data_IF_433712680923
#
_entry.id   IF_433712680923
#
_cell.length_a   1.000
_cell.length_b   1.000
_cell.length_c   1.000
_cell.angle_alpha   90.00
_cell.angle_beta   90.00
_cell.angle_gamma   90.00
#
_symmetry.space_group_name_H-M   'P 1'
#
loop_
_entity.id
_entity.type
_entity.pdbx_description
1 polymer ?
#
# COMPACT_ATOMS: atom_id res chain seq x y z
N UNK A 1 7.49 -12.50 -1.52
CA UNK A 1 8.78 -11.80 -2.28
C UNK A 1 9.17 -12.57 -3.46
N UNK A 2 8.91 -13.60 -3.55
CA UNK A 2 9.44 -14.37 -5.01
C UNK A 2 9.65 -13.61 -5.97
N UNK A 3 8.23 -12.87 -6.52
CA UNK A 3 8.49 -11.95 -7.26
C UNK A 3 8.95 -10.75 -7.65
N UNK A 4 9.19 -10.08 -6.16
CA UNK A 4 9.78 -9.10 -6.14
C UNK A 4 11.37 -9.01 -6.34
N UNK A 5 11.60 -8.17 -7.11
CA UNK A 5 13.36 -8.04 -7.34
C UNK A 5 13.63 -7.01 -7.06
N UNK A 6 14.68 -7.12 -6.53
CA UNK A 6 15.77 -5.25 -6.59
C UNK A 6 15.17 -4.44 -5.21
N UNK A 7 14.35 -4.76 -4.04
CA UNK A 7 14.14 -4.36 -3.31
C UNK A 7 13.94 -4.97 -1.82
N UNK A 8 15.28 -5.25 -1.72
CA UNK A 8 15.74 -5.74 -0.45
C UNK A 8 15.50 -5.57 1.18
N UNK A 9 16.10 -4.25 0.79
CA UNK A 9 16.00 -3.31 2.12
C UNK A 9 14.30 -3.03 2.74
N UNK A 10 13.78 -2.63 1.24
CA UNK A 10 12.13 -2.47 1.70
C UNK A 10 11.04 -3.66 2.04
N UNK A 11 11.77 -4.63 1.77
CA UNK A 11 11.31 -5.81 1.76
C UNK A 11 11.55 -6.34 3.68
N UNK A 12 12.87 -5.83 4.09
CA UNK A 12 13.28 -6.34 5.54
C UNK A 12 12.47 -5.22 6.39
N UNK A 13 12.21 -4.16 5.81
CA UNK A 13 11.07 -2.97 6.44
C UNK A 13 9.86 -3.73 6.89
N UNK A 14 9.66 -4.17 5.83
CA UNK A 14 7.98 -4.97 5.80
C UNK A 14 8.16 -6.62 6.71
N UNK A 15 9.27 -7.01 7.00
CA UNK A 15 8.79 -8.48 7.40
C UNK A 15 8.46 -8.25 8.83
N UNK A 16 8.79 -7.11 9.43
CA UNK A 16 7.50 -7.31 10.79
C UNK A 16 5.73 -7.25 10.92
N UNK A 17 5.14 -6.42 9.78
CA UNK A 17 4.34 -6.53 9.20
C UNK A 17 3.56 -7.87 8.56
N UNK A 18 4.41 -8.20 8.09
CA UNK A 18 4.54 -9.90 7.21
C UNK A 18 4.03 -11.12 8.78
N UNK A 19 4.92 -10.85 9.49
CA UNK A 19 4.58 -11.75 10.93
C UNK A 19 3.48 -11.54 11.45
N UNK A 20 3.05 -10.06 11.40
CA UNK A 20 2.01 -9.59 12.68
C UNK A 20 0.99 -10.18 11.45
N UNK A 21 0.68 -9.90 10.11
CA UNK A 21 -0.71 -10.95 9.33
C UNK A 21 -0.63 -12.03 9.82
N UNK A 22 0.10 -13.06 9.98
CA UNK A 22 0.69 -14.31 9.65
C UNK A 22 -0.18 -14.70 11.63
N UNK A 23 0.32 -13.90 12.26
CA UNK A 23 0.00 -14.02 13.64
C UNK A 23 -0.76 -12.99 15.19
N UNK A 24 -1.83 -12.22 14.09
CA UNK A 24 -2.37 -10.93 14.82
C UNK A 24 -2.31 -11.01 16.70
N UNK A 25 -3.13 -12.22 16.82
CA UNK A 25 -3.08 -11.99 18.49
C UNK A 25 -2.18 -12.35 19.41
N UNK A 26 -0.48 -12.98 18.60
CA UNK A 26 0.57 -13.13 19.27
C UNK A 26 1.14 -11.70 19.61
N UNK A 27 1.07 -11.00 18.72
CA UNK A 27 1.63 -9.24 18.66
C UNK A 27 0.62 -9.06 20.31
N UNK A 28 -0.50 -8.73 19.81
CA UNK A 28 -1.71 -8.28 20.29
C UNK A 28 -1.54 -8.70 22.61
N UNK A 29 -0.72 -9.94 22.49
CA UNK A 29 -0.52 -10.33 23.54
C UNK A 29 0.71 -10.09 24.36
N UNK A 30 1.83 -9.59 23.49
CA UNK A 30 2.98 -9.02 23.87
C UNK A 30 3.15 -7.88 23.90
N UNK A 31 1.84 -7.04 24.19
CA UNK A 31 1.71 -5.48 23.69
C UNK A 31 2.65 -4.86 23.20
N UNK A 32 2.84 -5.14 21.77
CA UNK A 32 3.73 -4.75 20.69
C UNK A 32 2.77 -4.10 20.41
N UNK A 33 3.20 -2.64 19.43
CA UNK A 33 2.47 -1.73 19.04
C UNK A 33 2.53 -2.38 18.15
N UNK A 34 1.27 -1.97 17.11
CA UNK A 34 0.70 -2.62 15.79
C UNK A 34 0.50 -1.61 14.99
N UNK A 35 1.73 -1.25 13.60
CA UNK A 35 1.09 -0.59 13.02
C UNK A 35 0.14 -0.88 11.95
N UNK A 36 -1.10 0.42 12.04
CA UNK A 36 -2.39 0.06 11.50
C UNK A 36 -2.37 0.66 9.88
N UNK A 37 -1.52 1.45 9.98
CA UNK A 37 -0.83 1.88 8.03
C UNK A 37 0.39 2.24 7.97
N UNK A 38 0.50 1.62 6.57
CA UNK A 38 1.98 1.98 6.18
C UNK A 38 1.98 2.35 4.96
N UNK A 39 2.28 3.49 4.48
CA UNK A 39 2.64 4.27 3.35
C UNK A 39 3.75 4.23 2.46
N UNK A 40 3.56 3.55 1.13
CA UNK A 40 4.55 3.61 0.49
C UNK A 40 5.00 4.90 -0.46
N UNK A 41 6.08 5.08 -0.53
CA UNK A 41 6.43 6.90 -0.95
C UNK A 41 7.86 6.41 -2.23
N UNK A 42 7.50 7.23 -2.89
CA UNK A 42 8.57 6.87 -4.02
C UNK A 42 8.03 7.20 -5.16
N UNK A 43 8.85 7.45 -6.56
CA UNK A 43 8.45 7.55 -7.99
C UNK A 43 7.71 6.90 -8.29
N UNK A 44 7.20 6.70 -9.26
CA UNK A 44 6.07 5.79 -10.19
C UNK A 44 7.08 4.72 -11.07
N UNK A 45 6.25 3.86 -11.05
CA UNK A 45 7.24 2.84 -11.85
C UNK A 45 8.26 1.84 -10.85
N UNK A 46 8.25 2.41 -9.68
CA UNK A 46 9.08 1.38 -8.75
C UNK A 46 8.74 0.12 -7.98
N UNK A 47 7.77 -0.30 -7.92
CA UNK A 47 7.13 -1.59 -7.96
C UNK A 47 5.45 -1.56 -6.43
N UNK A 48 5.50 -0.29 -6.02
CA UNK A 48 5.36 -0.11 -5.19
C UNK A 48 3.32 -1.42 -4.53
N UNK A 49 2.82 -1.38 -5.64
CA UNK A 49 1.82 -2.32 -5.90
C UNK A 49 2.19 -3.36 -5.58
N UNK A 50 3.25 -4.36 -6.30
CA UNK A 50 3.76 -5.31 -6.69
C UNK A 50 4.41 -5.86 -5.05
N UNK A 51 4.63 -4.53 -4.39
CA UNK A 51 5.76 -5.08 -2.96
C UNK A 51 4.43 -5.35 -1.93
N UNK A 52 3.24 -4.23 -2.19
CA UNK A 52 2.09 -4.36 -0.95
C UNK A 52 1.43 -5.74 -1.69
N UNK A 53 0.91 -6.94 -2.43
CA UNK A 53 0.78 -7.71 -2.88
C UNK A 53 1.84 -8.70 -2.32
N UNK A 54 2.93 -8.59 -2.67
CA UNK A 54 3.86 -9.82 -2.02
C UNK A 54 3.89 -9.67 -0.79
N UNK A 55 3.72 -8.63 0.42
CA UNK A 55 3.51 -8.55 1.91
C UNK A 55 2.01 -9.64 1.94
N UNK A 56 1.18 -9.28 1.16
CA UNK A 56 0.08 -10.07 1.64
C UNK A 56 0.19 -12.11 1.13
N UNK A 57 1.04 -11.68 0.16
CA UNK A 57 1.62 -13.19 -0.38
C UNK A 57 1.80 -13.91 1.05
N UNK A 58 3.25 -13.60 1.02
CA UNK A 58 4.02 -13.86 1.94
C UNK A 58 3.35 -14.53 3.60
N UNK A 59 2.33 -13.56 3.96
CA UNK A 59 1.17 -13.77 5.37
C UNK A 59 0.38 -14.82 4.67
N UNK A 60 -0.09 -14.84 3.26
CA UNK A 60 -1.02 -16.14 3.21
C UNK A 60 -2.50 -15.10 3.58
N UNK A 61 -2.66 -13.64 3.43
CA UNK A 61 -3.79 -13.14 3.50
C UNK A 61 -4.52 -12.57 2.37
N UNK A 62 -6.02 -12.36 3.00
CA UNK A 62 -6.30 -11.29 1.65
C UNK A 62 -6.23 -9.99 0.97
N UNK A 63 -5.77 -9.78 -0.22
CA UNK A 63 -5.42 -8.54 -0.60
C UNK A 63 -7.07 -7.60 -1.24
N UNK A 64 -7.30 -6.08 -0.43
CA UNK A 64 -8.08 -5.74 -1.33
C UNK A 64 -7.78 -4.48 -1.88
N UNK A 65 -8.56 -4.16 -2.98
CA UNK A 65 -7.36 -2.53 -3.72
C UNK A 65 -8.39 -2.05 -3.76
N UNK A 66 -8.19 -0.50 -3.41
CA UNK A 66 -8.55 0.44 -4.26
C UNK A 66 -7.90 1.43 -5.04
N UNK A 67 -7.84 2.51 -6.13
CA UNK A 67 -7.49 3.33 -6.46
C UNK A 67 -8.19 4.88 -5.59
N UNK A 68 -6.78 5.29 -5.37
CA UNK A 68 -7.07 6.96 -4.94
C UNK A 68 -8.31 7.88 -6.09
N UNK A 69 -7.99 7.25 -7.12
CA UNK A 69 -8.88 8.15 -8.14
C UNK A 69 -10.12 7.61 -7.79
N UNK A 70 -10.62 6.17 -7.31
CA UNK A 70 -12.03 6.04 -6.55
C UNK A 70 -12.43 7.41 -5.33
N UNK A 71 -11.70 7.79 -4.78
CA UNK A 71 -12.30 9.01 -4.04
C UNK A 71 -12.24 10.14 -4.80
N UNK A 72 -12.46 10.38 -6.05
CA UNK A 72 -13.17 11.41 -6.82
C UNK A 72 -14.65 10.91 -7.63
N UNK A 73 -15.39 9.66 -7.21
CA UNK A 73 -16.63 9.24 -7.75
C UNK A 73 -17.05 10.38 -8.16
N UNK A 74 -18.23 10.80 -9.39
CA UNK A 74 -19.31 11.65 -9.76
C UNK A 74 -20.48 11.57 -8.95
N UNK A 75 -20.37 10.38 -8.28
CA UNK A 75 -22.12 10.46 -6.95
C UNK A 75 -21.56 10.93 -5.76
N UNK A 76 -22.42 12.00 -4.75
CA UNK A 76 -22.15 12.16 -3.73
C UNK A 76 -22.37 10.87 -2.67
N UNK A 77 -21.06 10.51 -1.25
CA UNK A 77 -21.34 9.33 -1.19
C UNK A 77 -20.49 8.05 -0.92
N UNK A 78 -20.94 7.70 -2.69
CA UNK A 78 -20.26 6.59 -3.44
C UNK A 78 -18.84 5.90 -3.24
N UNK A 79 -17.64 6.93 -2.98
CA UNK A 79 -16.57 6.28 -2.43
C UNK A 79 -16.74 6.18 -1.06
N UNK A 80 -17.07 7.29 -0.45
CA UNK A 80 -17.12 6.69 1.42
C UNK A 80 -17.89 5.57 1.48
N UNK A 81 -18.91 5.02 0.75
CA UNK A 81 -19.70 3.88 0.74
C UNK A 81 -18.59 2.33 0.47
N UNK A 82 -17.78 2.53 -0.54
CA UNK A 82 -17.12 2.14 -0.90
C UNK A 82 -15.98 1.25 -0.21
N UNK A 83 -15.47 2.64 0.61
CA UNK A 83 -14.50 2.16 1.89
C UNK A 83 -14.86 1.60 2.77
N UNK A 84 -16.52 2.05 3.42
CA UNK A 84 -16.91 1.16 4.08
C UNK A 84 -17.17 -0.20 4.33
N UNK A 85 -17.72 -0.08 2.71
CA UNK A 85 -17.95 -1.74 2.39
C UNK A 85 -16.52 -2.86 2.37
N UNK A 86 -15.49 -2.40 1.90
CA UNK A 86 -14.20 -2.20 2.05
C UNK A 86 -13.80 -3.18 3.31
N UNK A 87 -13.71 -2.26 4.29
CA UNK A 87 -13.15 -2.79 5.25
C UNK A 87 -14.18 -3.43 6.07
N UNK A 88 -15.63 -3.47 5.90
CA UNK A 88 -16.38 -4.18 6.58
C UNK A 88 -16.34 -6.35 5.61
N UNK A 89 -15.89 -6.20 4.14
CA UNK A 89 -15.46 -7.02 3.89
C UNK A 89 -13.98 -7.71 4.35
N UNK A 90 -12.98 -6.67 4.40
CA UNK A 90 -11.85 -7.26 5.05
C UNK A 90 -12.41 -7.70 6.69
N UNK A 91 -12.70 -6.91 7.16
CA UNK A 91 -12.97 -7.67 8.88
C UNK A 91 -13.77 -9.21 8.81
N UNK A 92 -13.69 -9.48 8.08
CA UNK A 92 -14.49 -10.86 8.07
C UNK A 92 -13.50 -11.90 7.88
N UNK A 93 -12.08 -11.60 7.94
CA UNK A 93 -11.12 -12.28 7.83
C UNK A 93 -10.33 -12.41 9.02
N UNK A 94 -9.39 -12.87 9.66
CA UNK A 94 -8.56 -12.54 10.62
C UNK A 94 -7.57 -11.51 10.47
N UNK A 95 -7.46 -11.93 9.09
CA UNK A 95 -6.39 -10.79 9.28
C UNK A 95 -6.59 -10.38 7.33
N UNK A 96 -5.92 -9.09 6.71
CA UNK A 96 -6.31 -8.71 5.47
C UNK A 96 -5.33 -7.74 5.06
N UNK A 97 -4.74 -7.41 4.25
CA UNK A 97 -4.79 -5.92 3.49
C UNK A 97 -5.35 -4.99 2.67
N UNK A 98 -5.65 -3.97 3.16
CA UNK A 98 -6.08 -3.07 2.32
C UNK A 98 -4.99 -2.10 1.67
N UNK A 99 -5.27 -2.25 0.40
CA UNK A 99 -4.32 -1.68 -0.30
C UNK A 99 -4.95 -0.35 -1.23
N UNK A 100 -4.57 1.01 -1.18
CA UNK A 100 -4.87 2.41 -1.34
C UNK A 100 -3.53 2.83 -3.11
N UNK A 101 -4.14 2.63 -3.83
CA UNK A 101 -3.14 2.76 -4.91
C UNK A 101 -3.16 4.64 -4.96
N UNK A 102 -1.69 5.27 -5.50
CA UNK A 102 -2.39 6.82 -5.50
C UNK A 102 -3.13 7.47 -4.44
N UNK A 103 -2.84 7.52 -3.64
CA UNK A 103 -3.72 7.86 -2.53
C UNK A 103 -4.14 9.61 -2.41
N UNK A 104 -2.64 10.27 -3.34
CA UNK A 104 -2.39 11.73 -3.67
C UNK A 104 -3.36 11.96 -5.01
N UNK A 105 -3.66 11.17 -5.94
CA UNK A 105 -4.45 11.48 -7.00
C UNK A 105 -5.83 12.07 -6.85
N UNK A 106 -5.93 12.97 -7.37
CA UNK A 106 -7.39 13.76 -6.99
C UNK A 106 -7.22 14.65 -6.10
N UNK A 107 -5.70 15.02 -5.06
CA UNK A 107 -5.99 15.11 -4.06
C UNK A 107 -5.00 16.89 -4.14
N UNK A 108 -5.31 17.36 -5.40
CA UNK A 108 -4.33 18.58 -5.65
C UNK A 108 -4.37 19.63 -4.67
N UNK A 109 -5.64 19.95 -4.60
CA UNK A 109 -5.93 21.41 -4.33
C UNK A 109 -7.54 21.46 -2.99
N UNK A 110 -7.02 21.14 -1.81
CA UNK A 110 -8.47 21.43 -0.98
C UNK A 110 -7.69 23.43 -1.14
N UNK A 111 -9.57 23.43 -1.42
CA UNK A 111 -9.46 25.35 -1.66
C UNK A 111 -9.67 25.36 -2.80
N UNK A 112 -8.87 24.43 -3.94
CA UNK A 112 -8.65 25.15 -5.23
C UNK A 112 -10.45 24.49 -6.29
N UNK A 113 -10.65 23.34 -5.34
CA UNK A 113 -11.74 22.68 -6.26
C UNK A 113 -13.27 23.74 -5.80
N UNK A 114 -13.49 23.80 -7.48
CA UNK A 114 -15.03 24.47 -7.18
C UNK A 114 -16.09 23.47 -8.09
N UNK A 115 -16.66 22.54 -6.75
CA UNK A 115 -17.46 21.47 -6.88
C UNK A 115 -17.38 20.27 -6.46
N UNK A 116 -18.47 19.30 -6.64
CA UNK A 116 -18.75 18.08 -6.18
C UNK A 116 -17.87 17.04 -5.93
N UNK A 117 -16.80 17.07 -7.04
CA UNK A 117 -15.06 16.55 -6.86
C UNK A 117 -14.91 16.38 -5.45
N UNK A 118 -14.96 17.96 -4.53
CA UNK A 118 -13.54 18.19 -3.91
C UNK A 118 -14.44 17.65 -2.85
N UNK A 119 -15.78 17.53 -2.69
CA UNK A 119 -16.03 17.52 -1.23
C UNK A 119 -16.65 15.56 -0.98
N UNK A 120 -16.61 15.24 -2.75
CA UNK A 120 -16.56 13.75 -2.39
C UNK A 120 -15.45 13.11 -1.84
N UNK A 121 -14.36 13.69 -2.40
CA UNK A 121 -13.30 12.94 -1.98
C UNK A 121 -12.82 13.46 -0.46
N UNK A 122 -13.36 14.21 0.04
CA UNK A 122 -13.25 14.52 1.56
C UNK A 122 -13.91 13.59 2.51
N UNK A 123 -15.12 13.66 1.99
CA UNK A 123 -15.88 12.20 2.37
C UNK A 123 -15.24 11.36 2.66
N UNK A 124 -14.37 10.77 1.31
CA UNK A 124 -14.30 9.35 0.84
C UNK A 124 -12.99 9.29 2.44
N UNK A 125 -12.34 10.66 2.09
CA UNK A 125 -10.85 10.55 3.04
C UNK A 125 -11.12 9.99 4.31
N UNK A 126 -12.23 11.28 5.04
CA UNK A 126 -12.96 11.33 6.26
C UNK A 126 -13.37 9.55 6.93
N UNK A 127 -14.02 9.04 5.63
CA UNK A 127 -14.41 7.34 5.83
C UNK A 127 -13.26 7.20 5.83
N UNK A 128 -11.83 6.98 5.47
CA UNK A 128 -11.30 5.86 5.22
C UNK A 128 -10.61 6.46 6.73
N UNK A 129 -10.33 7.29 6.98
CA UNK A 129 -10.06 7.93 8.79
C UNK A 129 -10.77 7.50 10.10
N UNK A 130 -12.13 6.96 9.21
CA UNK A 130 -12.87 6.61 10.61
C UNK A 130 -12.99 5.21 10.71
N UNK A 131 -12.63 4.47 9.46
CA UNK A 131 -12.36 2.87 9.46
C UNK A 131 -11.19 2.89 9.87
N UNK A 132 -10.36 3.74 10.40
CA UNK A 132 -8.80 3.71 10.26
C UNK A 132 -8.48 3.65 12.05
N UNK A 133 -9.20 4.74 12.33
CA UNK A 133 -9.47 5.33 13.84
C UNK A 133 -10.55 3.72 14.54
N UNK A 134 -10.98 3.14 13.71
CA UNK A 134 -11.93 2.31 14.46
C UNK A 134 -11.53 0.72 14.38
N UNK A 135 -10.16 0.78 14.55
CA UNK A 135 -9.42 -0.64 14.79
C UNK A 135 -9.16 -0.80 15.98
N UNK A 136 -9.91 -2.09 16.39
CA UNK A 136 -9.40 -2.44 17.79
C UNK A 136 -8.39 -3.41 17.54
N UNK A 137 -7.75 -3.48 18.71
CA UNK A 137 -6.35 -3.96 19.17
C UNK A 137 -6.19 -5.92 18.67
N UNK A 138 -7.78 -6.09 18.30
CA UNK A 138 -7.48 -7.70 17.66
C UNK A 138 -8.09 -7.49 15.99
N UNK A 139 -7.75 -6.52 15.59
CA UNK A 139 -8.17 -6.42 14.40
C UNK A 139 -6.71 -6.87 13.65
N UNK A 140 -6.66 -7.31 12.66
CA UNK A 140 -5.82 -8.03 11.82
C UNK A 140 -5.65 -7.70 10.41
N UNK A 141 -6.14 -6.12 10.61
CA UNK A 141 -6.25 -5.37 9.23
C UNK A 141 -5.36 -4.39 8.97
N UNK A 142 -4.16 -4.41 8.10
CA UNK A 142 -3.30 -3.59 7.71
C UNK A 142 -3.93 -2.64 6.49
N UNK A 143 -3.72 -1.03 6.32
CA UNK A 143 -3.81 -0.48 5.34
C UNK A 143 -2.72 -0.22 4.53
N UNK A 144 -2.56 -0.23 3.53
CA UNK A 144 -0.99 0.23 3.17
C UNK A 144 -1.57 0.96 1.92
N UNK A 145 -0.75 2.05 1.67
CA UNK A 145 -1.10 3.04 0.60
C UNK A 145 0.41 3.26 -0.05
N UNK A 146 0.07 4.03 -1.29
CA UNK A 146 0.96 4.29 -2.26
C UNK A 146 1.10 5.74 -2.82
N UNK A 147 2.14 6.73 -3.08
CA UNK A 147 1.99 7.61 -3.33
C UNK A 147 3.51 8.18 -4.29
N UNK A 148 3.96 9.03 -5.03
CA UNK A 148 4.65 9.18 -5.49
C UNK A 148 4.95 11.01 -4.81
N UNK A 149 3.69 11.54 -4.45
CA UNK A 149 3.66 12.81 -3.89
C UNK A 149 3.14 12.95 -2.21
N UNK A 150 4.34 12.80 -1.21
CA UNK A 150 3.73 12.86 -0.44
C UNK A 150 3.76 14.04 0.37
N UNK A 151 4.04 14.90 0.29
CA UNK A 151 4.41 16.66 0.29
C UNK A 151 2.83 17.13 -0.18
N UNK A 152 2.10 16.24 -0.89
CA UNK A 152 0.23 17.25 -0.76
C UNK A 152 -0.53 16.50 -0.22
N UNK A 153 0.06 15.22 0.53
CA UNK A 153 -0.70 14.34 1.46
C UNK A 153 -1.58 15.45 2.57
N UNK A 154 -2.77 15.08 3.56
CA UNK A 154 -3.56 15.51 4.27
C UNK A 154 -2.63 15.10 5.56
N UNK A 155 -2.30 16.17 5.96
CA UNK A 155 -1.15 15.57 7.10
C UNK A 155 -1.96 15.00 8.35
N UNK A 156 -3.71 14.79 8.12
CA UNK A 156 -4.11 13.80 9.11
C UNK A 156 -3.90 12.43 8.65
N UNK A 157 -3.61 12.28 7.99
CA UNK A 157 -3.41 11.31 7.39
C UNK A 157 -1.93 10.27 8.03
N UNK A 158 -1.31 11.14 8.07
CA UNK A 158 0.04 11.20 9.33
C UNK A 158 0.22 10.96 10.58
N UNK A 159 -1.36 11.01 11.06
CA UNK A 159 -1.03 10.87 12.26
C UNK A 159 -0.83 9.50 13.36
N UNK A 160 -0.18 10.02 14.54
CA UNK A 160 -0.33 8.12 14.80
C UNK A 160 -1.52 7.36 15.06
N UNK A 161 -1.45 6.16 15.03
CA UNK A 161 -2.52 5.18 14.65
C UNK A 161 -2.98 5.27 13.12
N UNK A 162 -2.33 6.08 12.04
CA UNK A 162 -3.12 6.20 10.90
C UNK A 162 -1.47 5.37 9.76
N UNK A 163 -1.57 6.52 9.12
CA UNK A 163 -0.48 6.08 8.21
C UNK A 163 0.99 6.60 9.18
N UNK A 164 1.37 6.05 10.05
CA UNK A 164 2.69 6.17 10.85
C UNK A 164 4.23 5.50 10.71
N UNK A 165 3.46 4.24 9.69
CA UNK A 165 5.20 3.75 9.05
C UNK A 165 5.12 4.15 7.44
N UNK A 166 6.23 4.86 7.14
CA UNK A 166 6.57 5.22 6.12
C UNK A 166 7.81 4.70 5.10
N UNK A 167 7.59 3.58 4.14
CA UNK A 167 9.14 2.78 4.07
C UNK A 167 9.15 3.77 2.19
N UNK A 168 10.42 4.37 2.08
CA UNK A 168 10.30 4.64 0.77
C UNK A 168 11.18 3.69 -0.47
N UNK A 169 10.90 4.32 -0.97
CA UNK A 169 10.81 2.75 -2.41
C UNK A 169 11.35 3.43 -3.24
N UNK A 170 12.55 3.35 -3.70
CA UNK A 170 13.34 3.82 -4.54
C UNK A 170 13.34 3.15 -5.67
N UNK A 171 14.09 3.41 -7.26
CA UNK A 171 14.48 3.46 -8.09
C UNK A 171 15.40 2.31 -7.85
N UNK A 172 15.56 0.78 -9.04
CA UNK A 172 16.66 -0.17 -8.24
C UNK A 172 18.16 -0.03 -8.53
N UNK A 173 18.43 -0.22 -8.03
CA UNK A 173 20.36 0.33 -8.37
C UNK A 173 21.06 -0.99 -9.63
N UNK A 174 22.08 -1.13 -9.55
CA UNK A 174 22.65 -1.95 -11.21
C UNK A 174 21.70 -3.69 -10.70
N UNK A 175 22.36 -3.99 -9.29
CA UNK A 175 22.11 -5.30 -8.74
C UNK A 175 20.79 -5.77 -8.80
N UNK A 176 19.37 -4.71 -8.67
CA UNK A 176 18.34 -4.69 -8.44
C UNK A 176 17.68 -4.95 -9.98
N UNK A 177 18.22 -3.94 -10.83
CA UNK A 177 17.92 -3.84 -12.06
C UNK A 177 17.64 -5.37 -13.06
N UNK A 178 19.69 -5.85 -12.59
CA UNK A 178 19.86 -7.04 -12.94
C UNK A 178 18.74 -8.43 -12.69
N UNK A 179 18.35 -8.26 -11.11
CA UNK A 179 17.39 -9.50 -10.78
C UNK A 179 16.28 -8.89 -10.99
N UNK A 180 15.39 -7.89 -11.59
CA UNK A 180 13.93 -7.25 -12.01
C UNK A 180 14.01 -8.22 -13.64
N UNK A 181 15.41 -7.86 -14.35
CA UNK A 181 15.34 -8.33 -15.70
C UNK A 181 15.07 -9.96 -15.91
N UNK A 182 16.07 -10.63 -15.09
CA UNK A 182 15.83 -11.96 -14.53
C UNK A 182 14.52 -12.83 -13.90
N UNK A 183 14.06 -12.20 -13.67
CA UNK A 183 12.18 -12.29 -12.99
C UNK A 183 11.46 -12.09 -14.41
N UNK A 184 11.56 -11.39 -14.81
CA UNK A 184 10.94 -11.21 -15.99
C UNK A 184 11.33 -11.99 -17.12
N UNK A 185 12.28 -12.20 -17.60
CA UNK A 185 12.93 -13.37 -18.24
C UNK A 185 13.03 -14.60 -18.29
N UNK A 186 12.06 -15.36 -16.93
CA UNK A 186 11.98 -16.56 -16.56
C UNK A 186 11.38 -17.52 -17.46
N UNK A 187 10.00 -17.29 -18.34
CA UNK A 187 9.39 -18.10 -19.33
C UNK A 187 9.31 -17.37 -20.33
N UNK A 188 10.85 -16.54 -21.34
CA UNK A 188 10.92 -16.29 -22.43
C UNK A 188 12.43 -16.74 -22.93
N UNK A 189 12.28 -16.85 -24.19
CA UNK A 189 13.52 -17.33 -24.97
C UNK A 189 14.38 -16.05 -25.19
N UNK A 190 15.48 -16.57 -25.04
CA UNK A 190 16.62 -15.47 -24.68
C UNK A 190 17.87 -16.33 -25.98
N UNK A 191 18.27 -15.23 -26.62
CA UNK A 191 19.59 -15.68 -26.96
C UNK A 191 20.37 -16.09 -25.71
N UNK A 192 21.05 -17.41 -26.07
CA UNK A 192 22.33 -17.73 -25.47
C UNK A 192 23.46 -16.93 -25.39
N UNK A 193 23.73 -16.32 -23.98
CA UNK A 193 24.99 -15.18 -23.94
C UNK A 193 24.29 -14.11 -23.59
N UNK A 194 23.26 -13.52 -23.28
CA UNK A 194 22.87 -12.45 -22.86
C UNK A 194 22.99 -12.32 -21.42
N UNK A 195 23.73 -11.00 -21.13
CA UNK A 195 24.20 -10.34 -19.97
C UNK A 195 23.25 -9.67 -19.27
N UNK A 196 22.56 -10.53 -18.39
CA UNK A 196 21.85 -9.14 -17.89
C UNK A 196 21.95 -8.32 -17.06
N UNK A 197 23.32 -8.32 -16.41
CA UNK A 197 24.39 -7.18 -15.73
C UNK A 197 24.57 -5.86 -16.67
N UNK A 198 24.93 -5.87 -17.86
CA UNK A 198 25.70 -5.61 -18.88
C UNK A 198 23.87 -4.34 -19.27
N UNK A 199 22.72 -5.29 -19.60
CA UNK A 199 21.77 -4.34 -19.93
C UNK A 199 21.43 -4.01 -18.81
N UNK A 200 21.40 -4.08 -17.72
CA UNK A 200 20.83 -3.33 -16.08
C UNK A 200 21.94 -2.00 -16.21
N UNK A 201 22.97 -1.78 -16.76
CA UNK A 201 24.03 -0.76 -16.56
C UNK A 201 23.14 0.31 -17.56
#
# INVERSE_FOLDING_TARGET
>A
FKDVAGADEEKEELVEVVEFLKNPAQFTKLGARIPHGVLLVGPPGTGKTLLAKAVAGEAGVPFYSISGSDFVEMYVGVGASRVRDLFDTARKSPAAIIFIDEIAAGGRHRGAGLGGGHDEREQTLNQLLVEMDGFGSHDGIIVMAATNRPDILDPALLRPGRFDRQVTVNYPDIKGREEILKVHARNKPLEAGVDFHKVAQ
#
